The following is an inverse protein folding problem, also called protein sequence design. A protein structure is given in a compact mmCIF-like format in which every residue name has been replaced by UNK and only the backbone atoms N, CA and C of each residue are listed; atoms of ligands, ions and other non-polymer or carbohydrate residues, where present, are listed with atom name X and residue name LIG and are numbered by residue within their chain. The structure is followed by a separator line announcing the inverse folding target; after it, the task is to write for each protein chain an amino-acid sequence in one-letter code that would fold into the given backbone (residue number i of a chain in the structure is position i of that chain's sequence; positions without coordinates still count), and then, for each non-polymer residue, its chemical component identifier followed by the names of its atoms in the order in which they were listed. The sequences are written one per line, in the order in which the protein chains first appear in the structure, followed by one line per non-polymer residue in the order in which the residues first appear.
data_IF_843607665884
#
_entry.id   IF_843607665884
#
_cell.length_a   1.000
_cell.length_b   1.000
_cell.length_c   1.000
_cell.angle_alpha   90.00
_cell.angle_beta   90.00
_cell.angle_gamma   90.00
#
_symmetry.space_group_name_H-M   'P 1'
#
loop_
_entity.id
_entity.type
_entity.pdbx_description
1 polymer ?
#
# COMPACT_ATOMS: atom_id res chain seq x y z
N UNK A 1 -11.30 -16.02 2.45
CA UNK A 1 -10.24 -15.44 2.77
C UNK A 1 -10.88 -14.33 3.99
N UNK A 2 -10.00 -14.12 5.41
CA UNK A 2 -10.20 -13.46 6.49
C UNK A 2 -8.20 -12.24 5.93
N UNK A 3 -8.43 -10.91 6.07
CA UNK A 3 -7.25 -10.11 6.01
C UNK A 3 -7.50 -9.09 7.72
N UNK A 4 -6.04 -9.22 8.07
CA UNK A 4 -5.83 -8.98 9.66
C UNK A 4 -5.14 -7.94 9.13
N UNK A 5 -5.12 -6.18 9.68
CA UNK A 5 -4.22 -5.71 9.33
C UNK A 5 -3.61 -5.27 11.02
N UNK A 6 -2.24 -4.98 10.27
CA UNK A 6 -1.06 -4.92 11.35
C UNK A 6 -0.51 -3.72 11.60
N UNK A 7 -0.16 -2.96 12.86
CA UNK A 7 0.69 -1.14 12.32
C UNK A 7 2.12 -1.69 11.94
N UNK A 8 2.35 -3.05 11.74
CA UNK A 8 4.40 -2.72 11.87
C UNK A 8 4.22 -4.39 10.89
N UNK A 9 5.24 -4.54 10.04
CA UNK A 9 5.51 -5.62 9.70
C UNK A 9 6.05 -6.46 10.58
N UNK A 10 7.05 -6.19 11.64
CA UNK A 10 7.46 -7.00 12.66
C UNK A 10 6.30 -7.55 13.39
N UNK A 11 5.15 -6.78 13.75
CA UNK A 11 3.63 -7.42 14.01
C UNK A 11 3.17 -8.49 13.04
N UNK A 12 3.11 -8.21 11.78
CA UNK A 12 2.62 -9.02 11.10
C UNK A 12 3.52 -10.44 10.78
N UNK A 13 5.03 -10.42 10.87
CA UNK A 13 5.93 -11.63 11.10
C UNK A 13 5.58 -12.14 12.47
N UNK A 14 5.14 -11.71 13.58
CA UNK A 14 5.29 -12.39 15.02
C UNK A 14 3.58 -13.27 14.85
N UNK A 15 2.79 -12.52 14.65
CA UNK A 15 1.33 -13.21 13.84
C UNK A 15 1.54 -14.49 13.39
N UNK A 16 1.94 -14.43 12.45
CA UNK A 16 2.88 -15.56 11.63
C UNK A 16 3.92 -16.49 12.20
N UNK A 17 4.81 -16.41 13.15
CA UNK A 17 5.67 -17.09 13.85
C UNK A 17 4.52 -17.62 15.07
N UNK A 18 3.58 -17.14 15.49
CA UNK A 18 2.47 -17.57 16.52
C UNK A 18 1.67 -18.50 15.88
N UNK A 19 1.13 -18.72 14.87
CA UNK A 19 0.75 -19.84 14.05
C UNK A 19 -1.10 -18.45 14.56
N UNK A 20 -0.97 -17.37 14.12
CA UNK A 20 -2.22 -16.55 14.77
C UNK A 20 -3.14 -16.42 13.32
N UNK A 21 -1.93 -16.59 12.12
CA UNK A 21 -2.56 -15.98 10.37
C UNK A 21 -1.78 -17.25 9.46
N UNK A 22 -1.86 -17.51 8.55
CA UNK A 22 -1.71 -18.21 7.96
C UNK A 22 -0.61 -17.53 6.95
N UNK A 23 -0.32 -16.66 6.78
CA UNK A 23 0.75 -16.14 5.92
C UNK A 23 0.82 -14.13 6.56
N UNK A 24 1.85 -13.61 5.91
CA UNK A 24 1.93 -12.54 5.62
C UNK A 24 1.75 -11.55 4.40
N UNK A 25 1.43 -10.77 4.14
CA UNK A 25 2.02 -10.09 2.94
C UNK A 25 2.49 -8.79 3.21
N UNK A 26 3.93 -8.51 2.40
CA UNK A 26 4.90 -7.41 3.00
C UNK A 26 5.57 -7.00 1.46
N UNK A 27 5.53 -5.62 1.56
CA UNK A 27 6.45 -5.29 0.58
C UNK A 27 7.87 -5.30 0.51
N UNK A 28 8.47 -6.05 -0.13
CA UNK A 28 10.09 -5.94 -0.28
C UNK A 28 10.72 -5.23 -1.27
N UNK A 29 9.98 -4.56 -2.17
CA UNK A 29 10.79 -4.23 -3.74
C UNK A 29 9.65 -3.02 -4.33
N UNK A 30 10.44 -1.79 -4.12
CA UNK A 30 9.58 -0.64 -5.17
C UNK A 30 10.09 -0.54 -6.77
N UNK A 31 9.60 -0.27 -7.56
CA UNK A 31 10.36 0.60 -8.74
C UNK A 31 10.83 1.98 -8.34
N UNK A 32 10.16 3.04 -7.25
CA UNK A 32 10.69 4.30 -7.50
C UNK A 32 10.89 4.51 -5.94
N UNK A 33 10.84 3.68 -4.94
CA UNK A 33 11.65 3.79 -3.64
C UNK A 33 12.50 2.79 -3.05
N UNK A 34 13.47 3.43 -2.21
CA UNK A 34 14.66 2.27 -1.84
C UNK A 34 14.04 2.07 -0.11
N UNK A 35 13.00 2.95 0.31
CA UNK A 35 12.83 2.25 1.87
C UNK A 35 11.99 0.92 2.08
N UNK A 36 11.48 0.60 1.12
CA UNK A 36 11.23 -1.15 0.99
C UNK A 36 12.17 -1.96 1.14
N UNK A 37 13.39 -1.36 0.80
CA UNK A 37 14.30 -2.38 1.07
C UNK A 37 14.82 -2.87 2.47
N UNK A 38 14.24 -2.02 3.38
CA UNK A 38 14.33 -2.62 5.39
C UNK A 38 14.00 -3.21 5.28
N UNK A 39 13.08 -3.81 4.94
CA UNK A 39 11.74 -4.57 4.86
C UNK A 39 12.94 -6.40 4.42
N UNK A 40 13.16 -6.40 3.74
CA UNK A 40 13.99 -7.19 3.37
C UNK A 40 15.09 -7.57 4.41
N UNK A 41 15.55 -6.38 5.52
CA UNK A 41 16.02 -7.06 6.74
C UNK A 41 15.50 -7.96 7.42
N UNK A 42 14.28 -7.44 7.79
CA UNK A 42 13.38 -8.63 8.37
C UNK A 42 13.06 -9.78 8.30
N UNK A 43 13.57 -9.71 6.91
CA UNK A 43 13.45 -11.08 6.32
C UNK A 43 14.39 -12.31 6.90
N UNK A 44 15.82 -11.50 6.44
CA UNK A 44 16.86 -12.16 7.41
C UNK A 44 16.67 -12.33 9.43
N UNK A 45 16.13 -11.61 9.49
CA UNK A 45 16.07 -11.98 11.59
C UNK A 45 15.28 -12.95 11.62
N UNK A 46 13.94 -13.39 11.05
CA UNK A 46 12.84 -14.30 11.24
C UNK A 46 12.92 -15.75 10.77
N UNK A 47 13.91 -15.90 9.57
CA UNK A 47 13.56 -17.04 8.50
C UNK A 47 12.22 -17.29 8.14
N UNK A 48 11.42 -16.30 7.66
CA UNK A 48 10.24 -16.92 6.95
C UNK A 48 10.53 -17.58 5.61
N UNK A 49 9.48 -18.49 5.37
CA UNK A 49 9.99 -19.32 4.09
C UNK A 49 8.38 -18.73 2.80
N UNK A 50 9.54 -17.95 2.15
CA UNK A 50 8.43 -17.33 0.96
C UNK A 50 7.95 -18.30 0.09
N UNK A 51 6.72 -17.86 0.46
CA UNK A 51 5.67 -18.88 -0.46
C UNK A 51 4.99 -18.25 -1.69
N UNK A 52 4.82 -17.26 -2.39
CA UNK A 52 4.48 -16.80 -3.00
C UNK A 52 4.78 -15.40 -3.39
N UNK A 53 4.72 -14.61 -4.62
CA UNK A 53 5.07 -13.14 -4.70
C UNK A 53 4.18 -12.60 -5.58
N UNK A 54 4.06 -11.19 -5.52
CA UNK A 54 3.05 -10.18 -6.84
C UNK A 54 3.60 -9.31 -7.23
N UNK A 55 3.99 -8.60 -8.32
CA UNK A 55 4.07 -7.27 -8.85
C UNK A 55 2.75 -6.88 -8.88
N UNK A 56 2.26 -5.65 -8.14
CA UNK A 56 1.20 -5.06 -8.58
C UNK A 56 1.83 -3.74 -8.71
N UNK A 57 1.18 -2.92 -9.80
CA UNK A 57 1.14 -1.32 -10.10
C UNK A 57 0.06 -0.69 -9.35
N UNK A 58 1.20 0.13 -8.55
CA UNK A 58 0.57 1.23 -7.59
C UNK A 58 -0.01 2.43 -8.76
N UNK A 59 -1.02 2.57 -8.95
CA UNK A 59 -2.32 3.68 -9.56
C UNK A 59 -2.93 4.00 -8.55
N UNK A 60 -3.14 5.38 -8.62
CA UNK A 60 -3.78 6.54 -7.09
C UNK A 60 -5.03 6.75 -8.09
N UNK A 61 -6.00 6.69 -7.53
CA UNK A 61 -7.24 7.79 -8.08
C UNK A 61 -7.83 8.55 -7.61
N UNK A 62 -8.39 9.64 -7.34
CA UNK A 62 -8.54 10.38 -6.90
C UNK A 62 -10.41 10.24 -6.68
N UNK A 63 -10.40 9.90 -4.85
CA UNK A 63 -11.99 9.47 -4.59
C UNK A 63 -12.23 10.74 -3.78
N UNK A 64 -13.36 11.32 -4.04
CA UNK A 64 -14.36 12.03 -3.75
C UNK A 64 -15.15 11.76 -2.54
N UNK A 65 -15.53 12.36 -1.36
CA UNK A 65 -16.94 12.30 -0.76
C UNK A 65 -18.34 11.28 -1.72
N UNK A 66 -18.96 10.01 -1.28
CA UNK A 66 -20.26 10.29 -1.65
C UNK A 66 -21.06 11.49 -2.46
N UNK A 67 -21.36 11.59 -3.41
CA UNK A 67 -22.54 12.63 -3.66
C UNK A 67 -21.72 13.75 -4.04
N UNK A 68 -20.61 13.78 -4.10
CA UNK A 68 -19.57 15.04 -4.84
C UNK A 68 -19.37 15.04 -6.01
N UNK A 69 -19.13 16.55 -6.57
CA UNK A 69 -18.70 16.37 -7.78
C UNK A 69 -17.21 16.97 -7.37
N UNK A 70 -16.56 17.53 -8.62
CA UNK A 70 -15.24 18.05 -9.13
C UNK A 70 -15.03 19.05 -8.18
N UNK A 71 -16.18 19.89 -8.91
CA UNK A 71 -16.16 21.15 -8.52
C UNK A 71 -16.31 21.67 -6.87
N UNK A 72 -16.78 21.02 -5.92
CA UNK A 72 -16.83 20.97 -4.76
C UNK A 72 -15.79 20.64 -3.89
N UNK A 73 -15.01 19.74 -4.29
CA UNK A 73 -13.24 19.26 -3.89
C UNK A 73 -13.24 20.16 -3.60
N UNK A 74 -12.27 20.85 -2.22
CA UNK A 74 -11.77 22.11 -1.53
C UNK A 74 -10.10 21.28 -1.16
N UNK A 75 -10.28 20.46 -0.83
CA UNK A 75 -8.92 20.10 -0.06
C UNK A 75 -8.73 17.88 -0.52
N UNK A 76 -7.71 18.00 -0.66
CA UNK A 76 -7.07 16.37 -0.90
C UNK A 76 -6.36 16.27 0.38
N UNK A 77 -6.67 15.30 0.76
CA UNK A 77 -5.59 13.60 2.05
C UNK A 77 -5.27 12.21 1.74
N UNK A 78 -4.09 12.56 1.91
CA UNK A 78 -3.58 11.27 1.72
C UNK A 78 -2.07 11.23 2.12
N UNK A 79 -1.74 9.92 2.09
CA UNK A 79 -0.33 9.51 3.12
C UNK A 79 0.88 10.62 1.80
N UNK A 80 1.51 11.26 3.03
CA UNK A 80 2.70 12.12 2.34
C UNK A 80 2.88 11.77 1.27
N UNK A 81 3.59 10.53 1.52
CA UNK A 81 4.14 9.43 -0.21
C UNK A 81 3.27 9.57 -0.99
N UNK A 82 2.03 9.39 -1.12
CA UNK A 82 1.15 9.51 -1.81
C UNK A 82 0.45 10.70 -2.45
N UNK A 83 0.69 11.77 -1.64
CA UNK A 83 0.71 12.94 -2.39
C UNK A 83 1.58 13.69 -3.16
N UNK A 84 3.29 13.16 -2.71
CA UNK A 84 4.41 13.38 -3.75
C UNK A 84 4.13 12.89 -4.69
N UNK A 85 4.03 11.89 -4.74
CA UNK A 85 3.55 10.57 -5.87
C UNK A 85 2.27 11.01 -6.95
N UNK A 86 1.34 12.32 -6.33
CA UNK A 86 0.05 12.75 -7.41
C UNK A 86 0.64 14.13 -7.11
N UNK A 87 1.84 14.67 -6.74
CA UNK A 87 1.74 16.21 -7.00
C UNK A 87 1.72 17.02 -8.27
N UNK A 88 1.94 16.37 -9.32
CA UNK A 88 1.54 17.22 -10.36
C UNK A 88 0.73 17.33 -10.71
N UNK A 89 -0.60 16.12 -10.52
CA UNK A 89 -2.12 16.57 -10.61
C UNK A 89 -2.32 17.67 -9.67
N UNK A 90 -1.84 17.37 -8.96
CA UNK A 90 -2.40 17.95 -7.59
C UNK A 90 -2.40 19.45 -7.35
N UNK A 91 -0.94 19.88 -7.97
CA UNK A 91 -0.94 21.16 -8.62
C UNK A 91 -1.56 22.14 -9.33
N UNK A 92 -2.26 21.58 -10.46
CA UNK A 92 -2.77 21.74 -11.16
C UNK A 92 -3.94 21.67 -11.17
N UNK A 93 -5.09 20.60 -9.93
CA UNK A 93 -5.78 21.18 -9.24
C UNK A 93 -6.53 21.86 -8.82
N UNK A 94 -5.29 23.00 -8.26
CA UNK A 94 -5.34 23.88 -7.49
C UNK A 94 -6.51 23.90 -5.84
N UNK A 95 -5.64 22.52 -5.68
CA UNK A 95 -6.64 22.18 -4.77
C UNK A 95 -5.94 21.55 -3.37
N UNK A 96 -6.25 22.50 -1.70
CA UNK A 96 -5.57 22.41 -0.95
C UNK A 96 -4.69 21.17 -0.32
N UNK A 97 -3.66 20.73 -0.33
CA UNK A 97 -3.12 19.21 0.04
C UNK A 97 -2.98 19.64 1.29
N UNK A 98 -3.58 18.26 1.63
CA UNK A 98 -3.29 17.86 3.24
C UNK A 98 -2.49 16.78 3.89
N UNK A 99 -1.36 16.30 4.48
CA UNK A 99 -0.76 15.23 4.55
C UNK A 99 -1.91 14.68 5.35
N UNK A 100 -2.25 13.56 5.73
CA UNK A 100 -2.89 12.50 6.71
C UNK A 100 -2.29 11.06 6.71
N UNK A 101 -1.98 10.50 7.88
CA UNK A 101 -0.81 9.12 7.90
C UNK A 101 -2.33 8.29 8.38
N UNK A 102 -3.38 8.35 8.53
CA UNK A 102 -4.54 7.43 9.06
C UNK A 102 -5.92 7.87 8.42
N UNK A 103 -5.43 7.76 6.86
CA UNK A 103 -7.07 8.43 5.92
C UNK A 103 -7.80 7.55 6.34
N UNK A 104 -8.24 6.06 6.91
CA UNK A 104 -9.20 5.67 7.39
C UNK A 104 -9.76 6.32 8.66
N UNK A 105 -9.58 6.52 9.64
CA UNK A 105 -9.63 7.82 10.74
C UNK A 105 -10.33 8.55 9.94
N UNK A 106 -9.46 9.51 9.02
CA UNK A 106 -9.84 10.59 8.59
C UNK A 106 -11.65 10.53 7.85
N UNK A 107 -11.25 9.25 7.08
CA UNK A 107 -12.57 9.58 6.44
C UNK A 107 -13.97 8.47 7.30
N UNK A 108 -13.69 7.95 8.74
CA UNK A 108 -14.65 7.75 9.72
C UNK A 108 -15.08 9.35 10.39
N UNK A 109 -14.40 10.10 10.49
CA UNK A 109 -14.16 11.40 11.02
C UNK A 109 -14.98 12.37 10.21
N UNK A 110 -15.42 12.66 8.47
CA UNK A 110 -15.61 13.18 7.78
C UNK A 110 -17.27 12.09 8.11
N UNK A 111 -17.45 11.12 8.13
CA UNK A 111 -18.59 10.22 8.34
C UNK A 111 -19.84 10.61 9.40
N UNK A 112 -18.52 11.15 10.52
CA UNK A 112 -19.15 11.47 11.83
C UNK A 112 -19.11 13.06 11.65
N UNK A 113 -18.68 13.81 11.47
CA UNK A 113 -18.78 15.23 11.75
C UNK A 113 -19.29 15.96 10.63
N UNK A 114 -19.89 15.24 9.58
CA UNK A 114 -19.98 16.45 8.25
C UNK A 114 -19.54 17.40 7.36
N UNK A 115 -17.70 16.80 7.52
CA UNK A 115 -16.63 17.64 7.32
C UNK A 115 -16.46 17.45 5.34
N UNK A 116 -17.67 17.96 5.11
CA UNK A 116 -18.17 17.60 3.35
C UNK A 116 -16.89 18.62 2.74
N UNK A 117 -16.34 17.99 1.62
CA UNK A 117 -15.64 18.53 0.58
C UNK A 117 -13.79 17.98 0.25
N UNK A 118 -13.86 17.00 1.06
CA UNK A 118 -12.44 16.37 1.03
C UNK A 118 -12.83 15.25 -0.28
N UNK A 119 -11.20 14.90 -0.80
CA UNK A 119 -10.76 13.81 -1.54
C UNK A 119 -9.37 13.13 -0.91
N UNK A 120 -9.60 11.79 -1.17
CA UNK A 120 -8.34 10.79 -0.95
C UNK A 120 -7.75 10.21 -1.78
N UNK A 121 -6.48 9.99 -1.84
CA UNK A 121 -5.60 9.27 -3.29
C UNK A 121 -5.82 7.86 -2.15
N UNK A 122 -6.35 6.59 -3.38
CA UNK A 122 -6.09 5.83 -3.13
C UNK A 122 -6.02 4.53 -4.20
N UNK A 123 -6.17 3.40 -4.87
CA UNK A 123 -5.87 2.42 -5.81
C UNK A 123 -7.82 2.20 -6.22
N UNK A 124 -7.86 2.17 -7.17
CA UNK A 124 -8.82 1.52 -8.01
C UNK A 124 -9.40 0.32 -7.20
N UNK A 125 -8.72 -0.75 -6.77
CA UNK A 125 -9.31 -1.67 -5.73
C UNK A 125 -9.83 -1.68 -4.53
N UNK A 126 -9.20 -0.49 -3.65
CA UNK A 126 -9.95 0.26 -2.53
C UNK A 126 -11.18 0.86 -3.12
N UNK A 127 -11.20 1.72 -4.37
CA UNK A 127 -12.49 2.61 -4.23
C UNK A 127 -13.52 0.75 -4.28
N UNK A 128 -13.29 -0.22 -5.09
CA UNK A 128 -14.30 -1.08 -5.40
C UNK A 128 -14.55 -2.00 -4.00
N UNK A 129 -14.00 -2.19 -3.09
CA UNK A 129 -14.16 -2.66 -2.24
C UNK A 129 -15.06 -1.62 -1.13
N UNK A 130 -14.63 0.02 -1.12
CA UNK A 130 -15.31 0.73 -0.14
C UNK A 130 -16.81 1.49 -0.97
N UNK A 131 -17.27 0.26 -2.00
CA UNK A 131 -18.36 1.20 -3.50
C UNK A 131 -18.05 2.86 -3.49
N UNK A 132 -17.03 3.19 -3.88
CA UNK A 132 -17.06 4.59 -4.20
C UNK A 132 -17.08 4.70 -5.47
N UNK A 133 -17.11 6.06 -5.70
CA UNK A 133 -16.83 6.90 -7.10
C UNK A 133 -15.62 7.55 -7.64
N UNK A 134 -14.41 7.07 -8.26
CA UNK A 134 -13.53 7.42 -8.88
C UNK A 134 -13.50 9.41 -9.63
N UNK A 135 -13.23 10.06 -8.86
CA UNK A 135 -13.49 11.18 -9.98
C UNK A 135 -11.89 11.45 -10.82
N UNK A 136 -11.16 10.82 -10.77
CA UNK A 136 -9.92 11.23 -11.50
C UNK A 136 -8.87 9.76 -11.05
N UNK A 137 -8.49 9.07 -12.26
CA UNK A 137 -7.54 7.98 -12.35
C UNK A 137 -6.14 8.53 -12.74
N UNK A 138 -5.12 7.24 -12.35
CA UNK A 138 -3.70 7.75 -13.16
C UNK A 138 -3.22 8.98 -12.43
N UNK A 139 -3.48 9.57 -10.90
CA UNK A 139 -3.04 10.64 -11.09
C UNK A 139 -1.54 10.70 -10.84
N UNK A 140 -0.78 9.29 -10.74
CA UNK A 140 0.75 9.09 -9.78
C UNK A 140 1.42 10.14 -11.23
N UNK A 141 2.41 10.61 -10.75
CA UNK A 141 3.62 11.46 -11.70
C UNK A 141 4.28 10.27 -12.53
N UNK A 142 4.73 9.22 -11.82
CA UNK A 142 5.29 8.17 -12.45
C UNK A 142 4.26 6.92 -12.81
N UNK A 143 3.88 6.39 -14.18
CA UNK A 143 3.25 5.56 -14.53
C UNK A 143 3.95 4.02 -14.67
N UNK A 144 4.85 4.36 -13.87
CA UNK A 144 5.35 2.87 -14.44
C UNK A 144 6.12 2.60 -12.25
N UNK A 145 5.31 2.84 -11.58
CA UNK A 145 5.13 2.59 -10.34
C UNK A 145 4.64 1.01 -9.80
N UNK A 146 5.83 0.35 -9.67
CA UNK A 146 5.14 -1.14 -9.11
C UNK A 146 5.74 -1.36 -7.39
N UNK A 147 4.88 -2.30 -7.08
CA UNK A 147 5.83 -2.64 -5.52
C UNK A 147 5.06 -4.53 -5.89
N UNK A 148 6.55 -5.12 -5.36
CA UNK A 148 6.49 -6.28 -5.42
C UNK A 148 6.46 -6.99 -3.88
N UNK A 149 5.48 -7.52 -3.85
CA UNK A 149 5.27 -8.05 -2.84
C UNK A 149 5.61 -9.90 -2.28
N UNK A 150 5.41 -10.13 -1.25
CA UNK A 150 6.14 -11.32 -0.96
C UNK A 150 4.76 -12.04 0.18
N UNK A 151 4.38 -12.90 0.03
CA UNK A 151 3.75 -14.27 0.73
C UNK A 151 4.45 -15.09 1.96
N UNK A 152 4.61 -14.48 2.89
CA UNK A 152 5.22 -14.93 4.06
C UNK A 152 4.83 -16.20 5.23
N UNK A 153 5.19 -17.39 5.05
CA UNK A 153 4.53 -18.60 5.81
C UNK A 153 5.38 -19.22 6.55
N UNK A 154 5.04 -19.68 7.39
CA UNK A 154 5.76 -21.56 7.84
C UNK A 154 5.84 -22.39 7.11
N UNK A 155 4.46 -22.34 6.44
CA UNK A 155 4.04 -24.30 5.57
C UNK A 155 5.11 -24.14 4.10
N UNK A 156 6.00 -25.19 3.89
CA UNK A 156 6.39 -25.67 3.11
C UNK A 156 5.51 -25.64 1.55
N UNK A 157 5.67 -25.34 0.66
CA UNK A 157 4.93 -25.76 -0.56
C UNK A 157 5.65 -26.30 -1.55
N UNK A 158 4.83 -26.93 -2.56
CA UNK A 158 5.14 -27.77 -3.15
C UNK A 158 5.76 -26.80 -4.93
N UNK A 159 6.47 -27.24 -5.74
CA UNK A 159 7.47 -26.35 -6.63
C UNK A 159 6.06 -26.88 -7.58
N UNK A 160 5.61 -25.43 -8.22
CA UNK A 160 4.44 -25.31 -9.04
C UNK A 160 4.74 -25.29 -10.60
N UNK A 161 6.00 -25.32 -10.75
CA UNK A 161 6.53 -25.15 -12.09
C UNK A 161 6.77 -24.10 -12.67
N UNK A 162 6.52 -23.25 -12.55
CA UNK A 162 7.66 -21.71 -12.08
C UNK A 162 7.91 -21.58 -10.99
N UNK A 163 9.45 -21.94 -10.87
CA UNK A 163 9.57 -21.28 -9.04
C UNK A 163 10.63 -20.18 -9.49
N UNK A 164 10.48 -19.81 -8.29
CA UNK A 164 11.39 -18.58 -8.47
C UNK A 164 12.31 -18.90 -6.34
N UNK A 165 13.57 -18.77 -6.68
CA UNK A 165 13.97 -19.18 -5.34
C UNK A 165 15.14 -17.28 -5.24
N UNK A 166 14.77 -17.11 -4.22
CA UNK A 166 15.53 -15.71 -3.17
C UNK A 166 16.63 -16.37 -3.03
N UNK A 167 17.72 -15.60 -2.63
CA UNK A 167 18.99 -16.00 -1.99
C UNK A 167 19.20 -14.72 -1.74
N UNK A 168 19.81 -14.63 0.04
CA UNK A 168 21.02 -13.69 0.23
C UNK A 168 22.16 -14.39 0.99
N UNK A 169 23.31 -13.37 0.74
CA UNK A 169 24.58 -13.79 1.11
C UNK A 169 25.77 -12.83 1.48
N UNK A 170 25.87 -13.30 2.50
CA UNK A 170 26.99 -12.29 2.94
C UNK A 170 28.58 -12.44 2.58
N UNK A 171 29.60 -11.40 2.47
CA UNK A 171 30.99 -11.66 2.12
C UNK A 171 31.58 -11.34 3.47
N UNK A 172 32.38 -11.91 4.13
CA UNK A 172 33.43 -11.47 4.84
C UNK A 172 34.48 -11.14 4.08
N UNK A 173 34.55 -9.71 4.86
CA UNK A 173 36.38 -9.00 4.62
C UNK A 173 37.53 -9.85 4.45
N UNK A 174 38.13 -9.63 3.58
CA UNK A 174 39.45 -9.97 3.50
C UNK A 174 40.37 -9.81 4.80
#
# INVERSE_FOLDING_TARGET
MVSVSCKTFLEALGRVEAGLVDAAVIPIENSIKEEVNQNSDLLFAHDPLICGEVVSKIDQSLIPDPGMGADQIKAVHSHPQALVQCGTFLLDSGRRVIPDYDAAKRARMIKEKGLVYFAAVASERAVRICAMKILSKEMANAPNNYTRFSDLSKAHFPPSGKNKTSIVMSVKPA
#
